data_IF_602959506823
#
_entry.id   IF_602959506823
#
_cell.length_a   1.000
_cell.length_b   1.000
_cell.length_c   1.000
_cell.angle_alpha   90.00
_cell.angle_beta   90.00
_cell.angle_gamma   90.00
#
_symmetry.space_group_name_H-M   'P 1'
#
loop_
_entity.id
_entity.type
_entity.pdbx_description
1 polymer ?
#
# COMPACT_ATOMS: atom_id res chain seq x y z
N UNK A 1 -17.56 -45.41 18.49
CA UNK A 1 -18.20 -43.83 17.81
C UNK A 1 -17.57 -42.69 18.52
N UNK A 2 -17.13 -42.08 19.73
CA UNK A 2 -16.37 -41.20 20.00
C UNK A 2 -15.22 -41.02 19.08
N UNK A 3 -14.10 -41.70 18.94
CA UNK A 3 -12.97 -41.31 18.36
C UNK A 3 -13.02 -40.90 16.94
N UNK A 4 -14.39 -41.44 16.28
CA UNK A 4 -14.35 -40.93 14.76
C UNK A 4 -15.10 -39.87 14.99
N UNK A 5 -16.09 -39.25 15.99
CA UNK A 5 -16.37 -38.19 16.17
C UNK A 5 -15.08 -36.73 16.44
N UNK A 6 -14.19 -37.37 16.90
CA UNK A 6 -12.96 -36.60 17.85
C UNK A 6 -12.04 -36.70 16.40
N UNK A 7 -11.69 -38.04 15.38
CA UNK A 7 -11.01 -37.50 14.40
C UNK A 7 -11.85 -36.51 13.43
N UNK A 8 -13.12 -36.48 13.34
CA UNK A 8 -13.75 -35.38 12.35
C UNK A 8 -13.26 -33.64 13.04
N UNK A 9 -13.52 -33.89 14.25
CA UNK A 9 -13.07 -32.45 14.77
C UNK A 9 -12.22 -32.40 14.49
N UNK A 10 -10.94 -32.77 14.26
CA UNK A 10 -9.50 -32.51 13.96
C UNK A 10 -9.73 -32.38 12.74
N UNK A 11 -9.87 -32.88 11.86
CA UNK A 11 -9.59 -32.70 10.46
C UNK A 11 -10.40 -31.41 10.21
N UNK A 12 -11.47 -31.10 10.50
CA UNK A 12 -12.51 -29.98 10.41
C UNK A 12 -11.60 -28.69 10.73
N UNK A 13 -10.90 -29.33 11.95
CA UNK A 13 -9.57 -28.25 12.66
C UNK A 13 -8.25 -27.61 11.88
N UNK A 14 -8.03 -28.49 11.13
CA UNK A 14 -6.93 -28.49 10.15
C UNK A 14 -7.20 -27.70 9.35
N UNK A 15 -8.24 -27.79 8.60
CA UNK A 15 -8.83 -27.35 7.40
C UNK A 15 -9.18 -25.82 7.79
N UNK A 16 -9.95 -25.52 9.32
CA UNK A 16 -9.87 -24.18 9.46
C UNK A 16 -8.36 -23.37 9.62
N UNK A 17 -7.45 -24.40 10.36
CA UNK A 17 -6.27 -23.58 10.11
C UNK A 17 -5.36 -23.14 8.79
N UNK A 18 -5.61 -24.73 8.32
CA UNK A 18 -4.97 -23.97 6.96
C UNK A 18 -5.89 -22.81 5.94
N UNK A 19 -7.27 -22.35 5.86
CA UNK A 19 -7.75 -21.58 4.92
C UNK A 19 -7.26 -19.94 6.30
N UNK A 20 -6.99 -19.98 7.56
CA UNK A 20 -6.72 -19.14 8.34
C UNK A 20 -5.28 -18.54 7.86
N UNK A 21 -4.27 -19.69 8.00
CA UNK A 21 -3.06 -19.13 7.64
C UNK A 21 -2.79 -18.78 6.15
N UNK A 22 -3.51 -18.82 4.86
CA UNK A 22 -4.03 -18.34 3.87
C UNK A 22 -3.93 -17.31 3.34
N UNK A 23 -5.41 -17.04 3.94
CA UNK A 23 -6.05 -15.19 4.71
C UNK A 23 -4.93 -14.63 5.09
N UNK A 24 -4.17 -14.82 6.15
CA UNK A 24 -3.39 -14.50 7.29
C UNK A 24 -2.06 -13.91 6.11
N UNK A 25 -1.42 -15.02 4.96
CA UNK A 25 -0.53 -14.30 4.27
C UNK A 25 -0.80 -13.45 3.25
N UNK A 26 -2.18 -13.65 2.70
CA UNK A 26 -2.70 -13.16 1.33
C UNK A 26 -3.08 -11.26 1.87
N UNK A 27 -2.97 -11.01 3.00
CA UNK A 27 -3.22 -9.69 3.61
C UNK A 27 -1.81 -8.68 3.47
N UNK A 28 -0.94 -9.52 3.60
CA UNK A 28 0.91 -8.97 3.40
C UNK A 28 1.04 -8.44 2.17
N UNK A 29 0.36 -9.23 1.33
CA UNK A 29 0.58 -8.97 -0.46
C UNK A 29 0.23 -7.50 -0.92
N UNK A 30 -0.36 -6.52 -0.07
CA UNK A 30 -1.00 -5.60 -0.87
C UNK A 30 -0.50 -4.41 0.03
N UNK A 31 0.96 -3.88 -0.35
CA UNK A 31 1.71 -2.63 -0.12
C UNK A 31 1.68 -1.85 -1.53
N UNK A 32 1.00 -0.81 -1.76
CA UNK A 32 0.97 -0.18 -2.75
C UNK A 32 2.25 0.50 -2.48
N UNK A 33 3.26 0.78 -3.92
CA UNK A 33 4.02 1.22 -3.57
C UNK A 33 4.07 2.61 -3.36
N UNK A 34 5.16 3.14 -2.82
CA UNK A 34 4.58 4.48 -2.56
C UNK A 34 5.08 5.47 -3.90
N UNK A 35 4.27 5.91 -4.85
CA UNK A 35 4.54 6.49 -5.69
C UNK A 35 5.74 7.54 -5.63
N UNK A 36 6.70 7.92 -6.55
CA UNK A 36 7.62 8.87 -6.76
C UNK A 36 7.28 9.94 -7.15
N UNK A 37 7.41 11.33 -7.46
CA UNK A 37 7.20 12.61 -7.83
C UNK A 37 7.72 12.58 -9.07
N UNK A 38 9.29 12.15 -9.10
CA UNK A 38 10.08 11.86 -9.95
C UNK A 38 9.50 11.28 -11.71
N UNK A 39 8.87 10.33 -11.04
CA UNK A 39 8.13 9.42 -12.10
C UNK A 39 6.89 9.34 -12.60
N UNK A 40 6.12 10.38 -11.51
CA UNK A 40 4.69 10.23 -11.88
C UNK A 40 4.23 11.77 -12.12
N UNK A 41 4.91 12.69 -12.02
CA UNK A 41 4.42 14.23 -12.08
C UNK A 41 5.40 15.17 -12.76
N UNK A 42 5.33 15.65 -13.56
CA UNK A 42 6.15 16.77 -14.29
C UNK A 42 5.27 18.00 -13.39
N UNK A 43 6.23 18.95 -13.24
CA UNK A 43 5.97 20.35 -13.04
C UNK A 43 5.91 21.00 -14.19
N UNK A 44 5.17 21.49 -14.97
CA UNK A 44 5.02 22.58 -15.99
C UNK A 44 4.83 24.03 -16.26
N UNK A 45 4.51 24.61 -15.04
CA UNK A 45 4.82 25.96 -15.15
C UNK A 45 5.03 26.49 -13.08
N UNK A 46 5.62 27.80 -13.17
CA UNK A 46 5.42 28.55 -11.76
C UNK A 46 6.98 28.83 -11.72
N UNK A 47 7.91 28.96 -13.05
CA UNK A 47 9.04 29.29 -12.47
C UNK A 47 10.22 28.80 -11.69
N UNK A 48 10.20 27.55 -11.69
CA UNK A 48 11.19 27.18 -10.31
C UNK A 48 10.60 27.42 -8.71
N UNK A 49 9.37 27.43 -8.59
CA UNK A 49 8.53 27.48 -7.50
C UNK A 49 7.92 26.23 -7.13
N UNK A 50 8.07 25.61 -7.85
CA UNK A 50 7.55 24.13 -7.72
C UNK A 50 8.54 22.82 -7.70
N UNK A 51 8.84 22.17 -6.80
CA UNK A 51 10.10 21.24 -6.48
C UNK A 51 9.49 20.48 -5.70
N UNK A 52 10.78 19.08 -6.55
CA UNK A 52 10.57 17.12 -5.69
C UNK A 52 11.58 18.02 -5.49
N UNK A 53 11.47 16.91 -4.02
CA UNK A 53 11.98 16.85 -2.79
C UNK A 53 12.32 16.00 -2.22
N UNK A 54 13.54 15.64 -0.83
CA UNK A 54 13.08 14.06 -0.51
C UNK A 54 13.43 12.87 -1.40
N UNK A 55 14.07 12.80 -2.60
CA UNK A 55 14.29 11.85 -3.64
C UNK A 55 12.38 11.55 -4.15
N UNK A 56 12.31 12.93 -4.19
CA UNK A 56 10.60 12.15 -5.05
C UNK A 56 9.51 11.85 -4.01
N UNK A 57 10.01 12.11 -2.84
CA UNK A 57 8.80 11.46 -1.72
C UNK A 57 7.82 12.76 -1.27
N UNK A 58 8.26 14.06 -1.26
CA UNK A 58 7.44 15.52 -1.46
C UNK A 58 7.84 16.26 -2.52
N UNK A 59 6.69 16.60 -2.70
CA UNK A 59 6.35 18.34 -3.43
C UNK A 59 6.25 19.21 -2.92
N UNK A 60 6.90 20.34 -3.27
CA UNK A 60 6.20 21.55 -2.71
C UNK A 60 6.00 22.47 -3.32
N UNK A 61 4.87 23.31 -3.22
CA UNK A 61 4.09 23.96 -4.94
C UNK A 61 3.88 25.43 -4.14
N UNK A 62 4.52 26.56 -4.40
CA UNK A 62 3.90 27.66 -3.94
C UNK A 62 3.21 28.93 -4.68
N UNK A 63 2.59 29.54 -3.96
CA UNK A 63 1.65 30.99 -4.37
C UNK A 63 1.41 32.06 -3.59
N UNK A 64 1.71 33.08 -4.48
CA UNK A 64 1.44 34.92 -4.08
C UNK A 64 0.91 35.48 -4.60
N UNK A 65 0.62 36.57 -4.41
CA UNK A 65 -0.06 37.64 -5.68
C UNK A 65 0.44 37.59 -6.83
N UNK A 66 1.74 37.13 -7.56
CA UNK A 66 2.27 37.63 -8.43
C UNK A 66 2.07 36.00 -9.25
N UNK A 67 2.11 35.18 -9.15
CA UNK A 67 1.92 33.61 -9.73
C UNK A 67 1.64 32.45 -8.58
N UNK A 68 1.37 31.30 -9.20
CA UNK A 68 1.50 29.62 -8.64
C UNK A 68 2.68 28.80 -9.19
N UNK A 69 2.75 27.42 -8.96
CA UNK A 69 3.31 26.96 -9.56
C UNK A 69 2.33 25.56 -9.71
N UNK A 70 2.63 24.68 -10.76
CA UNK A 70 2.29 22.96 -11.10
C UNK A 70 3.02 22.52 -12.46
#
# INVERSE_FOLDING_TARGET
MALLFSYSKNLTNYYSTILLLIFTVGVWAGEAPAGNFYKEVDVTWGDGRGKIIENGNLITLSLDKASGSG
#
